data_IF_122906115821
#
_entry.id   IF_122906115821
#
_cell.length_a   1.000
_cell.length_b   1.000
_cell.length_c   1.000
_cell.angle_alpha   90.00
_cell.angle_beta   90.00
_cell.angle_gamma   90.00
#
_symmetry.space_group_name_H-M   'P 1'
#
loop_
_entity.id
_entity.type
_entity.pdbx_description
1 polymer ?
#
# COMPACT_ATOMS: atom_id res chain seq x y z
N UNK A 1 -22.21 -11.79 -9.70
CA UNK A 1 -22.07 -12.38 -8.74
C UNK A 1 -22.88 -12.35 -7.84
N UNK A 2 -22.72 -14.14 -7.15
CA UNK A 2 -23.76 -14.67 -6.28
C UNK A 2 -24.55 -13.73 -4.93
N UNK A 3 -25.28 -13.73 -4.85
CA UNK A 3 -26.03 -13.14 -3.64
C UNK A 3 -25.43 -13.32 -2.41
N UNK A 4 -25.10 -14.35 -2.19
CA UNK A 4 -24.65 -14.61 -1.15
C UNK A 4 -23.07 -14.41 -1.22
N UNK A 5 -22.60 -13.74 -1.35
CA UNK A 5 -21.23 -13.44 -1.42
C UNK A 5 -20.97 -11.84 -1.10
N UNK A 6 -22.34 -11.30 -1.35
CA UNK A 6 -22.71 -9.84 -0.71
C UNK A 6 -22.99 -10.09 0.85
N UNK A 7 -23.88 -10.97 1.22
CA UNK A 7 -24.35 -11.31 2.42
C UNK A 7 -23.26 -11.45 3.64
N UNK A 8 -22.04 -12.85 2.73
CA UNK A 8 -20.79 -12.73 3.70
C UNK A 8 -19.90 -11.86 3.77
N UNK A 9 -19.52 -11.27 2.54
CA UNK A 9 -18.74 -9.91 2.64
C UNK A 9 -19.62 -9.13 3.63
N UNK A 10 -20.49 -8.37 3.87
CA UNK A 10 -20.96 -7.23 4.78
C UNK A 10 -21.08 -8.12 5.96
N UNK A 11 -21.14 -9.31 6.72
CA UNK A 11 -21.14 -9.57 8.03
C UNK A 11 -19.15 -9.74 8.34
N UNK A 12 -18.54 -10.14 7.41
CA UNK A 12 -17.16 -9.93 7.61
C UNK A 12 -16.91 -8.67 7.74
N UNK A 13 -17.07 -7.53 6.82
CA UNK A 13 -16.66 -6.52 6.75
C UNK A 13 -17.40 -5.81 8.47
N UNK A 14 -18.52 -5.47 8.51
CA UNK A 14 -19.15 -5.34 9.67
C UNK A 14 -17.94 -5.86 11.27
N UNK A 15 -18.11 -7.20 11.09
CA UNK A 15 -17.66 -7.88 12.50
C UNK A 15 -16.01 -7.99 12.62
N UNK A 16 -15.28 -7.52 11.50
CA UNK A 16 -13.98 -7.71 11.62
C UNK A 16 -13.11 -6.34 11.68
N UNK A 17 -13.89 -5.44 10.90
CA UNK A 17 -13.84 -3.92 10.50
C UNK A 17 -14.56 -3.09 11.81
N UNK A 18 -15.50 -3.94 12.66
CA UNK A 18 -15.89 -3.41 14.07
C UNK A 18 -14.42 -3.76 14.73
N UNK A 19 -14.06 -4.51 14.67
CA UNK A 19 -12.67 -4.73 15.25
C UNK A 19 -11.55 -4.13 14.98
N UNK A 20 -11.23 -4.02 14.07
CA UNK A 20 -10.12 -2.59 13.66
C UNK A 20 -10.73 -1.38 13.40
N UNK A 21 -12.43 -0.86 13.65
CA UNK A 21 -11.98 0.43 14.19
C UNK A 21 -12.13 0.77 15.31
N UNK A 22 -12.88 -0.21 16.36
CA UNK A 22 -12.80 0.22 17.86
C UNK A 22 -10.83 -0.52 18.44
N UNK A 23 -10.29 -1.11 17.91
CA UNK A 23 -8.59 -1.28 17.71
C UNK A 23 -7.86 -0.01 17.74
N UNK A 24 -7.98 -0.08 16.04
CA UNK A 24 -6.63 1.46 15.60
C UNK A 24 -7.76 2.58 15.66
N UNK A 25 -8.81 3.26 15.73
CA UNK A 25 -9.84 4.19 15.70
C UNK A 25 -8.67 4.88 14.51
N UNK A 26 -9.47 4.41 13.13
CA UNK A 26 -8.56 5.36 12.19
C UNK A 26 -9.12 6.81 11.29
N UNK A 27 -8.80 7.53 11.56
CA UNK A 27 -9.08 8.75 10.66
C UNK A 27 -9.77 8.61 9.31
N UNK A 28 -10.80 8.68 8.70
CA UNK A 28 -11.23 8.58 6.94
C UNK A 28 -11.93 10.15 7.00
N UNK A 29 -10.60 10.80 6.02
CA UNK A 29 -10.80 12.00 5.21
C UNK A 29 -11.62 11.92 3.70
N UNK A 30 -11.67 12.90 3.35
CA UNK A 30 -12.54 12.90 1.94
C UNK A 30 -13.38 11.63 1.70
N UNK A 31 -13.86 11.38 2.11
CA UNK A 31 -15.03 9.37 1.98
C UNK A 31 -15.23 9.91 0.88
N UNK A 32 -16.48 11.35 0.81
CA UNK A 32 -17.14 11.73 -0.46
C UNK A 32 -16.58 11.96 -2.02
N UNK A 33 -15.26 11.91 -1.92
CA UNK A 33 -14.45 11.56 -3.20
C UNK A 33 -14.66 10.11 -4.00
N UNK A 34 -15.02 9.20 -2.89
CA UNK A 34 -15.29 7.82 -3.35
C UNK A 34 -16.48 7.54 -4.27
N UNK A 35 -16.96 7.50 -5.32
CA UNK A 35 -17.62 7.55 -6.13
C UNK A 35 -18.83 6.36 -5.78
N UNK A 36 -20.26 6.58 -5.73
CA UNK A 36 -20.98 5.55 -4.93
C UNK A 36 -21.67 4.52 -5.87
N UNK A 37 -21.41 4.81 -7.30
CA UNK A 37 -21.68 3.85 -8.40
C UNK A 37 -21.13 4.21 -9.75
N UNK A 38 -20.99 3.08 -10.48
CA UNK A 38 -20.15 3.07 -11.93
C UNK A 38 -18.43 2.14 -11.48
N UNK A 39 -17.97 1.56 -12.04
CA UNK A 39 -16.69 1.24 -12.08
C UNK A 39 -15.71 2.16 -11.66
N UNK A 40 -14.96 1.49 -10.44
CA UNK A 40 -14.16 2.34 -9.55
C UNK A 40 -12.31 1.53 -9.42
N UNK A 41 -11.44 2.32 -9.59
CA UNK A 41 -10.44 1.73 -8.80
C UNK A 41 -9.77 1.99 -7.69
N UNK A 42 -10.16 2.00 -6.35
CA UNK A 42 -9.24 2.13 -5.00
C UNK A 42 -8.11 1.79 -5.11
N UNK A 43 -6.96 3.10 -4.97
CA UNK A 43 -5.28 2.78 -5.32
C UNK A 43 -4.57 3.46 -4.15
N UNK A 44 -3.96 2.98 -3.48
CA UNK A 44 -2.69 3.61 -2.04
C UNK A 44 -1.57 2.72 -2.16
N UNK A 45 -0.82 3.41 -1.38
CA UNK A 45 0.43 2.62 -1.00
C UNK A 45 -0.07 1.55 0.26
N UNK A 46 0.97 0.39 0.43
CA UNK A 46 0.94 -0.57 0.74
C UNK A 46 1.98 -0.81 2.47
N UNK A 47 1.87 -0.76 3.22
CA UNK A 47 2.67 -0.88 4.04
C UNK A 47 2.75 -1.91 5.23
N UNK A 48 1.16 -2.12 5.72
CA UNK A 48 0.66 -3.52 6.49
C UNK A 48 -0.37 -4.47 6.22
N UNK A 49 -0.71 -5.08 6.53
CA UNK A 49 -1.37 -6.26 6.08
C UNK A 49 -2.82 -6.22 6.57
N UNK A 50 -3.30 -5.18 7.11
CA UNK A 50 -4.33 -4.50 7.44
C UNK A 50 -4.97 -3.22 6.63
N UNK A 51 -4.01 -2.70 5.94
CA UNK A 51 -4.48 -1.49 4.72
C UNK A 51 -6.21 -1.91 3.96
N UNK A 52 -6.03 -2.71 3.60
CA UNK A 52 -7.16 -3.18 2.53
C UNK A 52 -8.27 -2.92 3.86
N UNK A 53 -8.20 -2.89 4.72
CA UNK A 53 -9.70 -2.34 5.90
C UNK A 53 -9.92 -1.09 5.97
N UNK A 54 -8.70 -0.11 5.60
CA UNK A 54 -9.06 1.63 5.59
C UNK A 54 -10.53 1.64 3.96
N UNK A 55 -9.68 1.50 2.89
CA UNK A 55 -10.58 1.44 1.64
C UNK A 55 -12.25 0.47 1.78
N UNK A 56 -11.84 -0.37 2.54
CA UNK A 56 -13.15 -1.27 2.42
C UNK A 56 -14.45 -0.44 3.38
N UNK A 57 -13.64 0.47 5.19
CA UNK A 57 -14.64 0.94 6.02
C UNK A 57 -14.99 2.28 5.44
N UNK A 58 -14.48 2.64 4.47
CA UNK A 58 -14.49 3.90 3.93
C UNK A 58 -16.08 4.19 3.01
N UNK A 59 -16.40 2.73 2.58
CA UNK A 59 -17.66 2.91 1.18
C UNK A 59 -18.39 1.70 1.73
N UNK A 60 -19.76 1.93 1.49
CA UNK A 60 -20.80 0.95 1.25
C UNK A 60 -20.40 -0.10 0.58
N UNK A 61 -19.74 0.26 -0.62
CA UNK A 61 -19.53 -0.78 -1.87
C UNK A 61 -19.02 -1.83 -1.36
N UNK A 62 -18.98 -3.36 -2.17
CA UNK A 62 -18.03 -4.47 -2.19
C UNK A 62 -16.42 -4.10 -2.89
N UNK A 63 -15.89 -4.06 -2.25
CA UNK A 63 -14.48 -3.97 -2.93
C UNK A 63 -13.32 -5.11 -3.17
N UNK A 64 -13.58 -5.60 -4.74
CA UNK A 64 -12.63 -6.74 -5.10
C UNK A 64 -11.15 -6.17 -4.96
N UNK A 65 -10.38 -7.31 -4.16
CA UNK A 65 -9.24 -7.37 -3.89
C UNK A 65 -8.55 -8.30 -4.62
N UNK A 66 -7.20 -8.09 -5.06
CA UNK A 66 -6.10 -9.12 -5.94
C UNK A 66 -5.36 -9.37 -4.56
N UNK A 67 -5.49 -10.96 -4.05
CA UNK A 67 -4.88 -11.71 -3.21
C UNK A 67 -4.05 -12.66 -3.92
N UNK A 68 -2.81 -12.86 -3.04
CA UNK A 68 -2.15 -13.77 -3.45
C UNK A 68 -2.54 -15.19 -3.42
N UNK A 69 -2.68 -16.17 -4.40
CA UNK A 69 -2.81 -17.15 -4.72
C UNK A 69 -2.99 -18.48 -3.52
N UNK A 70 -1.66 -18.32 -2.77
CA UNK A 70 -1.54 -19.41 -1.76
C UNK A 70 -2.46 -19.43 -1.24
N UNK A 71 -3.02 -18.07 -0.90
CA UNK A 71 -4.18 -17.67 0.37
C UNK A 71 -5.34 -18.64 -0.08
N UNK A 72 -6.11 -19.20 -1.38
CA UNK A 72 -7.13 -20.02 -2.09
C UNK A 72 -6.76 -21.43 -1.62
N UNK A 73 -5.30 -21.78 -1.61
CA UNK A 73 -4.95 -23.58 -1.45
C UNK A 73 -4.43 -22.99 0.05
N UNK A 74 -5.25 -22.45 1.27
CA UNK A 74 -5.06 -22.24 2.06
C UNK A 74 -6.81 -22.65 3.31
N UNK A 75 -6.73 -23.22 4.43
CA UNK A 75 -8.20 -23.37 5.17
C UNK A 75 -8.59 -22.49 5.04
N UNK A 76 -8.21 -21.09 5.04
CA UNK A 76 -8.81 -19.74 4.59
C UNK A 76 -10.16 -19.73 3.48
N UNK A 77 -9.39 -20.57 2.66
CA UNK A 77 -9.61 -20.18 1.12
C UNK A 77 -11.34 -19.53 0.59
N UNK A 78 -12.26 -20.04 1.61
CA UNK A 78 -13.83 -19.94 1.72
C UNK A 78 -13.73 -18.41 1.63
N UNK A 79 -13.18 -17.91 2.91
CA UNK A 79 -12.75 -16.26 3.25
C UNK A 79 -12.95 -15.28 2.19
N UNK A 80 -11.68 -15.73 1.22
CA UNK A 80 -10.77 -15.23 0.30
C UNK A 80 -11.77 -15.07 -1.27
N UNK A 81 -12.67 -16.12 -1.22
CA UNK A 81 -13.88 -16.31 -2.08
C UNK A 81 -14.72 -15.84 -1.60
N UNK A 82 -15.35 -15.87 -0.74
CA UNK A 82 -16.54 -15.01 -0.15
C UNK A 82 -15.99 -13.38 0.28
N UNK A 83 -15.31 -13.20 0.27
CA UNK A 83 -14.66 -11.61 0.16
C UNK A 83 -14.54 -11.21 -0.97
N UNK A 84 -15.02 -11.46 -2.12
CA UNK A 84 -15.02 -11.53 -3.67
C UNK A 84 -13.27 -10.90 -4.28
N UNK A 85 -12.35 -11.63 -3.28
CA UNK A 85 -11.11 -11.55 -4.33
C UNK A 85 -10.77 -12.30 -5.03
N UNK A 86 -9.59 -11.67 -5.79
CA UNK A 86 -9.54 -12.25 -7.22
C UNK A 86 -8.06 -12.84 -6.98
N UNK A 87 -7.43 -14.14 -7.15
CA UNK A 87 -6.24 -14.90 -6.84
C UNK A 87 -5.55 -14.47 -7.95
N UNK A 88 -4.18 -13.99 -7.44
CA UNK A 88 -3.17 -13.42 -7.88
C UNK A 88 -2.11 -14.48 -8.10
N UNK A 89 -1.39 -15.05 -9.53
CA UNK A 89 -0.09 -16.01 -8.96
C UNK A 89 1.13 -14.64 -9.55
N UNK A 90 1.82 -14.48 -8.63
CA UNK A 90 2.88 -13.25 -8.61
C UNK A 90 4.21 -13.93 -9.26
N UNK A 91 4.18 -15.10 -9.01
CA UNK A 91 5.31 -15.52 -9.90
C UNK A 91 5.53 -15.68 -11.74
N UNK A 92 4.41 -15.18 -12.23
CA UNK A 92 3.89 -15.45 -13.70
C UNK A 92 3.40 -14.40 -14.07
N UNK A 93 3.31 -13.64 -15.61
CA UNK A 93 2.48 -12.78 -15.99
C UNK A 93 0.98 -13.86 -15.82
N UNK A 94 0.28 -13.43 -14.86
CA UNK A 94 -1.02 -13.96 -14.35
C UNK A 94 -2.10 -13.42 -15.28
N UNK A 95 -2.47 -13.15 -16.80
CA UNK A 95 -3.43 -12.66 -17.48
C UNK A 95 -4.86 -12.95 -17.27
N UNK A 96 -5.12 -14.44 -16.14
CA UNK A 96 -6.19 -15.14 -15.69
C UNK A 96 -7.02 -13.54 -14.50
N UNK A 97 -5.94 -13.69 -13.81
CA UNK A 97 -6.07 -12.70 -12.52
C UNK A 97 -6.68 -11.11 -13.45
N UNK A 98 -5.48 -11.14 -14.18
CA UNK A 98 -6.19 -9.10 -14.68
C UNK A 98 -7.57 -9.47 -15.89
N UNK A 99 -7.95 -10.47 -16.55
CA UNK A 99 -9.17 -10.93 -16.64
C UNK A 99 -10.34 -10.87 -15.92
N UNK A 100 -9.91 -11.77 -14.91
CA UNK A 100 -11.32 -11.49 -13.99
C UNK A 100 -11.54 -10.01 -13.20
N UNK A 101 -10.41 -9.65 -13.18
CA UNK A 101 -10.24 -7.63 -12.18
C UNK A 101 -10.83 -6.64 -13.38
N UNK A 102 -10.84 -6.85 -14.97
CA UNK A 102 -11.65 -6.27 -16.14
C UNK A 102 -13.02 -6.83 -15.95
N UNK A 103 -13.46 -8.19 -15.79
CA UNK A 103 -15.06 -7.92 -15.72
C UNK A 103 -15.52 -7.71 -14.62
N UNK A 104 -14.98 -7.84 -13.18
CA UNK A 104 -14.95 -6.88 -11.74
C UNK A 104 -15.84 -5.60 -12.55
N UNK A 105 -14.66 -4.91 -12.82
CA UNK A 105 -15.20 -3.44 -13.72
C UNK A 105 -15.87 -2.84 -14.72
N UNK A 106 -15.59 -4.32 -15.49
CA UNK A 106 -16.79 -4.14 -16.57
C UNK A 106 -18.51 -4.19 -16.05
N UNK A 107 -18.30 -5.31 -15.17
CA UNK A 107 -19.63 -5.09 -14.07
C UNK A 107 -20.51 -3.93 -13.33
N UNK A 108 -19.23 -2.62 -13.52
CA UNK A 108 -19.71 -1.63 -12.55
C UNK A 108 -19.30 -1.60 -10.99
N UNK A 109 -18.53 -2.80 -10.98
CA UNK A 109 -17.86 -3.12 -9.26
C UNK A 109 -16.42 -1.75 -9.38
N UNK A 110 -16.22 -2.40 -7.64
CA UNK A 110 -15.22 -1.89 -7.34
C UNK A 110 -13.88 -2.66 -7.08
N UNK A 111 -12.62 -1.93 -7.56
CA UNK A 111 -11.29 -2.68 -7.42
C UNK A 111 -10.86 -2.26 -6.30
N UNK A 112 -9.92 -2.88 -5.48
CA UNK A 112 -8.99 -2.48 -4.73
C UNK A 112 -7.78 -3.17 -5.40
N UNK A 113 -6.64 -2.22 -5.16
CA UNK A 113 -5.02 -2.06 -5.79
C UNK A 113 -4.12 -1.61 -5.13
N UNK A 114 -3.53 -2.60 -4.88
CA UNK A 114 -1.86 -1.81 -4.17
C UNK A 114 -0.76 -1.62 -5.74
N UNK A 115 -1.22 -0.68 -6.14
CA UNK A 115 -0.11 -0.20 -7.49
C UNK A 115 1.53 -0.56 -7.23
N UNK A 116 2.15 -0.65 -6.04
CA UNK A 116 3.69 -1.15 -5.66
C UNK A 116 3.39 -2.50 -6.05
N UNK A 117 2.58 -3.19 -6.04
CA UNK A 117 2.91 -4.66 -6.20
C UNK A 117 3.06 -5.82 -4.75
N UNK A 118 3.47 -4.73 -4.31
CA UNK A 118 4.49 -5.38 -2.57
C UNK A 118 3.81 -4.13 -1.82
N UNK A 119 3.96 -5.05 0.20
CA UNK A 119 3.87 -3.91 1.02
C UNK A 119 5.47 -3.14 0.97
N UNK A 120 5.54 -1.86 1.02
CA UNK A 120 6.53 -0.86 1.37
C UNK A 120 6.87 -1.62 2.60
N UNK A 121 7.87 -2.20 3.12
CA UNK A 121 7.47 -2.79 4.19
C UNK A 121 8.78 -3.92 4.79
N UNK A 122 9.87 -3.59 5.22
CA UNK A 122 11.26 -4.04 5.20
C UNK A 122 10.72 -5.32 6.05
N UNK A 123 10.04 -5.27 7.46
CA UNK A 123 10.04 -6.50 8.34
C UNK A 123 8.62 -7.49 7.07
N UNK A 124 8.65 -7.17 5.69
CA UNK A 124 7.54 -8.09 4.85
C UNK A 124 8.91 -8.43 4.01
N UNK A 125 10.33 -8.11 3.85
CA UNK A 125 10.82 -8.76 3.12
C UNK A 125 12.17 -9.24 3.58
N UNK A 126 11.53 -10.81 3.48
CA UNK A 126 12.82 -11.74 4.10
C UNK A 126 13.93 -11.51 4.40
N UNK A 127 14.45 -11.51 3.33
CA UNK A 127 15.66 -11.53 2.75
C UNK A 127 16.83 -10.42 3.13
N UNK A 128 15.94 -8.86 2.34
CA UNK A 128 16.54 -8.25 2.71
C UNK A 128 16.54 -7.26 4.20
N UNK A 129 15.30 -8.12 5.04
CA UNK A 129 15.23 -7.87 5.99
C UNK A 129 16.82 -8.64 7.17
N UNK A 130 16.62 -9.95 6.23
CA UNK A 130 18.07 -10.24 6.98
C UNK A 130 19.44 -9.61 6.80
N UNK A 131 19.66 -9.57 5.44
CA UNK A 131 20.80 -8.65 5.12
C UNK A 131 21.12 -7.29 5.81
N UNK A 132 19.67 -6.51 6.07
CA UNK A 132 19.58 -5.37 7.50
C UNK A 132 20.04 -5.70 8.77
N UNK A 133 19.55 -6.79 9.42
CA UNK A 133 20.31 -7.28 10.40
C UNK A 133 21.50 -7.39 10.53
N UNK A 134 22.31 -8.65 9.69
CA UNK A 134 23.76 -8.57 9.59
C UNK A 134 24.56 -7.44 9.17
N UNK A 135 23.87 -6.73 8.49
CA UNK A 135 24.63 -5.21 8.26
C UNK A 135 24.43 -4.92 9.41
N UNK A 136 23.82 -4.44 10.35
CA UNK A 136 23.71 -3.23 11.64
C UNK A 136 24.32 -3.71 13.13
N UNK A 137 24.67 -5.49 12.66
CA UNK A 137 25.24 -6.55 13.34
C UNK A 137 24.92 -5.76 15.00
N UNK A 138 23.35 -6.63 15.31
CA UNK A 138 22.66 -6.22 16.00
C UNK A 138 23.22 -7.26 17.03
N UNK A 139 23.34 -6.38 18.77
CA UNK A 139 22.81 -7.22 19.82
C UNK A 139 21.91 -7.93 20.55
N UNK A 140 20.50 -7.55 19.76
CA UNK A 140 19.42 -8.21 19.81
C UNK A 140 19.14 -9.14 18.63
N UNK A 141 17.99 -10.26 19.64
CA UNK A 141 18.11 -11.75 18.26
C UNK A 141 16.83 -11.06 17.01
N UNK A 142 17.44 -11.75 16.15
CA UNK A 142 16.84 -11.64 14.47
C UNK A 142 14.89 -11.19 14.85
N UNK A 143 14.65 -12.14 15.79
CA UNK A 143 12.95 -11.87 15.83
C UNK A 143 12.32 -10.57 16.22
N UNK A 144 13.40 -10.25 17.49
CA UNK A 144 13.31 -9.10 17.93
C UNK A 144 13.41 -7.63 17.01
N UNK A 145 13.95 -7.92 16.38
CA UNK A 145 14.74 -6.75 15.32
C UNK A 145 13.54 -6.27 14.74
N UNK A 146 12.93 -8.06 14.39
CA UNK A 146 11.67 -7.99 13.18
C UNK A 146 10.41 -7.55 13.10
N UNK A 147 9.82 -7.12 15.21
CA UNK A 147 9.18 -7.11 15.41
C UNK A 147 9.35 -5.75 15.79
N UNK A 148 10.24 -4.94 16.11
CA UNK A 148 11.14 -3.54 15.83
C UNK A 148 10.53 -2.66 14.50
N UNK A 149 11.23 -3.35 13.65
CA UNK A 149 10.62 -2.79 12.01
C UNK A 149 9.67 -3.11 11.58
N UNK A 150 8.50 -3.50 11.85
CA UNK A 150 7.03 -3.83 11.76
C UNK A 150 6.64 -3.27 12.67
N UNK A 151 6.91 -2.41 13.96
CA UNK A 151 6.00 -1.24 14.81
C UNK A 151 6.88 -0.13 14.15
N UNK A 152 7.49 0.19 14.04
CA UNK A 152 8.24 1.15 13.41
C UNK A 152 8.17 1.19 11.74
N UNK A 153 7.28 0.66 11.21
CA UNK A 153 7.01 0.56 9.98
C UNK A 153 8.03 1.04 8.95
N UNK A 154 9.35 0.54 8.59
CA UNK A 154 10.23 0.92 8.12
C UNK A 154 10.13 1.05 6.98
N UNK A 155 10.06 1.36 5.63
CA UNK A 155 9.93 1.29 4.27
C UNK A 155 10.76 0.50 3.80
N UNK A 156 11.15 -0.49 2.85
CA UNK A 156 11.91 -0.73 2.14
C UNK A 156 12.13 0.24 1.00
N UNK A 157 11.73 1.23 0.70
CA UNK A 157 12.02 2.29 -0.33
C UNK A 157 13.21 3.31 0.50
N UNK A 158 12.67 3.63 1.76
CA UNK A 158 13.30 4.40 2.67
C UNK A 158 14.99 3.39 2.87
N UNK A 159 14.77 2.57 3.14
CA UNK A 159 15.91 1.02 3.10
C UNK A 159 17.16 1.72 2.07
N UNK A 160 16.47 1.12 0.79
CA UNK A 160 17.16 1.34 -0.13
C UNK A 160 17.74 2.51 -0.88
N UNK A 161 17.35 3.78 -0.21
CA UNK A 161 18.07 5.18 -0.39
C UNK A 161 19.33 5.35 0.62
N UNK A 162 19.18 4.64 1.56
CA UNK A 162 20.17 4.61 2.41
C UNK A 162 20.99 3.88 2.38
N UNK A 163 21.13 2.76 1.69
CA UNK A 163 22.24 1.86 0.85
C UNK A 163 22.72 2.39 0.05
N UNK A 164 21.93 3.15 -1.23
CA UNK A 164 22.57 3.76 -2.10
C UNK A 164 23.36 4.64 -1.66
N UNK A 165 22.98 5.63 -0.62
CA UNK A 165 23.59 6.82 -0.17
C UNK A 165 25.07 6.57 0.84
N UNK A 166 25.09 4.92 1.25
CA UNK A 166 26.01 4.43 1.95
C UNK A 166 27.09 4.23 0.24
N UNK A 167 26.47 3.25 -0.94
CA UNK A 167 27.35 3.15 -2.13
C UNK A 167 27.99 4.15 -2.91
N UNK A 168 27.20 5.49 -2.65
CA UNK A 168 27.99 6.53 -2.99
C UNK A 168 29.01 7.41 -2.32
N UNK A 169 29.41 6.82 -1.03
CA UNK A 169 30.16 7.21 -0.02
C UNK A 169 29.83 8.36 0.64
N UNK A 170 28.13 9.20 0.59
CA UNK A 170 27.53 9.96 1.10
C UNK A 170 27.48 10.19 2.99
N UNK A 171 27.47 8.56 3.21
CA UNK A 171 26.87 8.32 4.34
C UNK A 171 27.73 7.18 5.22
N UNK A 172 28.51 6.97 6.34
CA UNK A 172 29.00 5.65 6.60
C UNK A 172 27.95 4.62 7.05
N UNK A 173 28.54 3.10 7.62
CA UNK A 173 27.60 2.10 8.08
C UNK A 173 27.24 2.48 9.63
N UNK A 174 28.12 3.48 9.94
CA UNK A 174 27.29 3.41 11.53
C UNK A 174 26.11 4.61 11.27
N UNK A 175 26.05 5.35 10.37
CA UNK A 175 25.35 6.18 10.50
C UNK A 175 24.07 5.65 10.07
N UNK A 176 23.81 4.44 9.05
CA UNK A 176 22.54 3.39 9.19
C UNK A 176 22.20 2.66 10.54
N UNK A 177 23.50 2.05 11.05
CA UNK A 177 23.05 1.25 12.08
C UNK A 177 22.47 2.36 13.45
N UNK A 178 23.44 3.41 13.42
CA UNK A 178 22.63 4.04 14.92
C UNK A 178 21.14 5.21 14.53
N UNK A 179 20.17 5.19 13.23
CA UNK A 179 19.07 5.33 12.88
C UNK A 179 18.07 4.46 11.79
N UNK A 180 17.98 3.39 11.66
CA UNK A 180 17.40 2.44 11.30
C UNK A 180 16.09 2.26 11.75
N UNK A 181 16.40 2.50 13.00
CA UNK A 181 15.07 2.38 14.05
C UNK A 181 14.03 3.93 13.98
N UNK A 182 14.94 5.11 13.49
CA UNK A 182 14.23 6.27 12.99
C UNK A 182 14.56 6.71 11.34
N UNK A 183 14.51 5.95 10.58
CA UNK A 183 14.76 6.25 9.17
C UNK A 183 14.18 7.43 8.66
N UNK A 184 13.02 7.76 9.00
CA UNK A 184 12.14 9.10 8.04
C UNK A 184 13.17 9.89 8.64
N UNK A 185 12.99 10.02 9.95
CA UNK A 185 13.61 11.30 10.17
C UNK A 185 14.86 11.67 10.37
N UNK A 186 15.80 10.66 9.98
CA UNK A 186 17.11 10.54 9.88
C UNK A 186 17.20 11.12 8.07
N UNK A 187 16.44 10.89 7.41
CA UNK A 187 16.61 11.11 5.91
C UNK A 187 16.22 12.70 5.58
N UNK A 188 14.92 13.31 6.42
CA UNK A 188 14.83 14.30 6.39
C UNK A 188 15.83 15.78 7.37
N UNK A 189 17.12 15.06 8.35
CA UNK A 189 18.04 15.54 8.38
C UNK A 189 19.16 15.64 7.42
N UNK A 190 19.01 14.67 6.58
CA UNK A 190 19.78 14.24 5.10
C UNK A 190 19.44 15.19 4.10
N UNK A 191 18.37 15.59 4.29
CA UNK A 191 17.43 16.65 3.45
C UNK A 191 17.54 17.95 3.33
N UNK A 192 17.76 18.22 5.32
CA UNK A 192 17.99 20.05 5.66
C UNK A 192 19.39 19.75 5.16
N UNK A 193 20.49 18.77 5.85
CA UNK A 193 22.04 19.21 5.32
C UNK A 193 22.31 19.10 4.02
N UNK A 194 21.72 19.07 3.27
CA UNK A 194 21.66 18.96 1.68
C UNK A 194 22.60 17.75 1.14
N UNK A 195 22.42 16.34 1.60
CA UNK A 195 23.07 15.09 1.22
C UNK A 195 22.59 14.77 0.47
N UNK A 196 21.24 14.57 0.61
CA UNK A 196 20.27 14.29 -0.35
C UNK A 196 19.41 15.25 -0.82
N UNK A 197 18.81 15.37 -2.07
CA UNK A 197 17.89 16.38 -2.61
C UNK A 197 16.57 15.81 -2.44
N UNK A 198 15.54 16.85 -2.22
CA UNK A 198 14.13 16.78 -1.53
C UNK A 198 13.25 15.56 -2.72
N UNK A 199 13.74 15.79 -4.00
CA UNK A 199 13.39 14.38 -4.91
C UNK A 199 13.40 13.30 -4.69
N UNK A 200 14.91 12.73 -4.02
CA UNK A 200 15.27 11.96 -3.59
C UNK A 200 14.39 11.30 -2.36
N UNK A 201 14.39 12.12 -1.74
CA UNK A 201 13.29 12.07 -0.04
C UNK A 201 12.12 11.45 -1.06
N UNK A 202 11.32 12.47 -1.61
CA UNK A 202 10.30 12.10 -2.24
C UNK A 202 9.91 11.07 -3.11
N UNK A 203 11.15 10.68 -3.64
CA UNK A 203 10.61 9.32 -3.86
C UNK A 203 10.80 8.45 -3.47
N UNK A 204 11.84 8.16 -2.01
CA UNK A 204 11.71 7.19 -0.77
C UNK A 204 10.51 6.65 -0.19
N UNK A 205 9.70 7.84 -0.73
CA UNK A 205 7.97 7.52 -0.30
C UNK A 205 7.50 6.56 -0.45
N UNK A 206 7.59 5.92 -1.17
CA UNK A 206 6.72 5.05 -2.00
C UNK A 206 7.58 4.30 -2.95
N UNK A 207 7.32 3.02 -2.88
CA UNK A 207 7.97 2.42 -4.36
C UNK A 207 7.13 2.33 -5.45
N UNK A 208 8.22 1.87 -6.78
CA UNK A 208 7.88 2.51 -7.73
C UNK A 208 6.30 1.55 -8.39
N UNK A 209 5.52 2.56 -8.93
CA UNK A 209 4.18 1.78 -9.45
C UNK A 209 4.30 0.73 -10.63
N UNK A 210 3.32 -0.09 -10.42
CA UNK A 210 3.14 -0.90 -11.61
C UNK A 210 2.16 -0.19 -12.50
N UNK A 211 1.87 -0.45 -13.38
CA UNK A 211 0.98 0.29 -14.56
C UNK A 211 -0.56 -0.57 -14.38
N UNK A 212 -0.73 -1.65 -13.78
CA UNK A 212 -1.76 -2.20 -13.48
C UNK A 212 -3.40 -1.74 -13.30
N UNK A 213 -3.37 -0.74 -12.30
CA UNK A 213 -4.14 0.15 -11.99
C UNK A 213 -4.55 1.30 -13.49
N UNK A 214 -3.93 2.18 -14.34
CA UNK A 214 -4.10 2.54 -15.14
C UNK A 214 -4.48 2.37 -15.92
N UNK A 215 -3.70 0.82 -16.36
CA UNK A 215 -3.96 0.26 -17.92
C UNK A 215 -5.28 -0.45 -17.55
N UNK A 216 -5.89 -0.75 -16.37
CA UNK A 216 -7.29 -1.52 -16.35
C UNK A 216 -8.19 -0.35 -16.21
N UNK A 217 -7.82 1.18 -15.89
CA UNK A 217 -8.79 2.19 -15.59
C UNK A 217 -9.20 2.57 -17.54
N UNK A 218 -8.05 2.67 -17.71
CA UNK A 218 -8.39 3.05 -19.70
C UNK A 218 -9.04 1.81 -20.37
N UNK A 219 -8.67 1.04 -20.15
CA UNK A 219 -9.54 -0.23 -20.90
C UNK A 219 -10.86 -0.69 -20.79
N UNK A 220 -11.26 0.03 -19.18
CA UNK A 220 -12.86 0.04 -18.56
C UNK A 220 -13.58 1.10 -18.55
N UNK A 221 -12.90 2.04 -19.01
CA UNK A 221 -13.50 3.30 -18.07
C UNK A 221 -13.43 3.81 -16.78
N UNK A 222 -12.86 3.02 -15.68
CA UNK A 222 -12.82 3.31 -14.75
C UNK A 222 -12.07 4.75 -13.82
N UNK A 223 -12.96 4.98 -12.92
CA UNK A 223 -12.76 6.44 -12.22
C UNK A 223 -11.53 5.54 -11.72
N UNK A 224 -10.13 6.59 -11.08
CA UNK A 224 -9.41 5.81 -10.63
C UNK A 224 -9.29 7.01 -9.08
N UNK A 225 -9.30 6.30 -8.62
CA UNK A 225 -9.24 6.78 -6.62
C UNK A 225 -8.55 6.81 -6.19
N UNK A 226 -7.15 7.76 -5.83
CA UNK A 226 -6.26 7.62 -5.36
C UNK A 226 -6.63 7.85 -3.89
N UNK A 227 -5.94 7.01 -3.07
CA UNK A 227 -5.61 7.53 -1.65
C UNK A 227 -4.43 6.93 -0.60
N UNK A 228 -4.04 8.06 0.13
CA UNK A 228 -2.74 7.72 1.20
C UNK A 228 -3.10 7.09 2.30
N UNK A 229 -2.81 6.27 2.67
CA UNK A 229 -2.36 5.37 4.39
C UNK A 229 -1.13 6.36 4.73
N UNK A 230 -1.54 6.78 6.23
CA UNK A 230 -0.71 7.54 6.60
C UNK A 230 -0.83 7.28 8.60
N UNK A 231 0.41 7.65 9.32
CA UNK A 231 0.02 7.20 10.87
C UNK A 231 0.80 5.91 10.64
N UNK A 232 0.55 5.02 12.19
CA UNK A 232 1.16 4.07 12.55
C UNK A 232 -0.17 3.02 13.50
N UNK A 233 0.06 2.24 12.93
CA UNK A 233 -0.71 0.60 13.10
C UNK A 233 -0.70 0.23 14.76
N UNK A 234 -1.10 1.14 15.26
CA UNK A 234 -0.80 0.87 17.10
C UNK A 234 -2.50 1.16 17.93
N UNK A 235 -2.30 0.73 19.06
CA UNK A 235 -3.82 0.53 19.86
C UNK A 235 -3.78 1.91 19.94
N UNK A 236 -5.25 2.02 19.92
CA UNK A 236 -5.95 3.59 20.27
C UNK A 236 -5.01 5.13 19.97
N UNK A 237 -3.99 4.97 19.41
CA UNK A 237 -3.22 6.09 19.26
C UNK A 237 -4.27 7.45 18.02
N UNK A 238 -5.26 7.02 17.52
CA UNK A 238 -5.95 7.70 16.80
C UNK A 238 -5.22 8.21 15.87
N UNK A 239 -4.06 8.01 15.23
CA UNK A 239 -3.20 8.87 14.08
C UNK A 239 -3.04 7.81 13.20
N UNK A 240 -3.62 6.70 12.57
CA UNK A 240 -3.75 5.86 11.50
C UNK A 240 -4.96 6.61 10.70
N UNK A 241 -4.67 6.65 9.61
CA UNK A 241 -5.21 8.18 8.70
C UNK A 241 -5.31 7.21 7.45
N UNK A 242 -6.62 7.42 6.58
CA UNK A 242 -6.56 7.26 5.28
C UNK A 242 -6.61 8.41 4.37
N UNK A 243 -6.66 9.48 3.79
CA UNK A 243 -6.69 10.41 2.97
C UNK A 243 -7.46 10.19 1.55
N UNK A 244 -8.58 9.94 0.86
CA UNK A 244 -8.51 9.89 -0.53
C UNK A 244 -8.60 11.24 -0.91
N UNK A 245 -8.14 10.95 -2.27
CA UNK A 245 -7.42 12.08 -2.97
C UNK A 245 -8.65 12.07 -4.37
N UNK A 246 -7.94 13.42 -5.06
CA UNK A 246 -8.56 13.37 -6.28
C UNK A 246 -8.93 12.47 -7.30
N UNK A 247 -10.33 12.08 -7.55
CA UNK A 247 -10.21 11.02 -8.32
C UNK A 247 -9.74 11.15 -9.82
N UNK A 248 -9.68 10.66 -11.14
CA UNK A 248 -9.20 11.24 -12.26
C UNK A 248 -9.55 9.87 -13.27
N UNK A 249 -9.90 10.19 -14.52
CA UNK A 249 -9.89 9.00 -15.49
C UNK A 249 -8.42 8.70 -16.28
N UNK A 250 -8.81 7.54 -17.16
CA UNK A 250 -7.73 7.44 -18.21
C UNK A 250 -8.23 7.38 -19.48
N UNK A 251 -8.14 7.96 -20.79
CA UNK A 251 -8.54 7.86 -21.87
C UNK A 251 -7.80 6.99 -22.62
N UNK A 252 -8.50 6.71 -23.43
CA UNK A 252 -8.11 5.86 -24.49
C UNK A 252 -6.20 6.21 -25.13
N UNK A 253 -6.30 7.81 -25.13
CA UNK A 253 -5.73 8.28 -25.82
C UNK A 253 -4.86 8.99 -24.68
N UNK A 254 -4.53 8.64 -23.60
CA UNK A 254 -3.96 9.39 -22.86
C UNK A 254 -2.45 8.18 -22.30
N UNK A 255 -1.59 9.13 -22.19
CA UNK A 255 -0.09 8.23 -22.08
C UNK A 255 -0.10 7.54 -20.26
N UNK A 256 0.04 6.29 -20.41
CA UNK A 256 -0.04 5.13 -19.33
C UNK A 256 1.04 5.44 -18.46
N UNK A 257 2.09 6.16 -18.60
CA UNK A 257 3.41 6.99 -17.99
C UNK A 257 3.11 7.85 -17.30
N UNK A 258 2.20 8.78 -18.05
CA UNK A 258 2.16 9.99 -17.52
C UNK A 258 1.00 9.73 -16.20
N UNK A 259 -0.02 9.02 -16.46
CA UNK A 259 -1.17 9.09 -15.63
C UNK A 259 -0.59 7.80 -14.61
N UNK A 260 0.69 7.34 -14.60
CA UNK A 260 1.02 6.29 -13.51
C UNK A 260 1.73 7.21 -12.73
N UNK A 261 2.25 8.22 -13.48
CA UNK A 261 2.91 9.47 -12.87
C UNK A 261 1.74 10.50 -11.61
N UNK A 262 1.06 10.51 -12.34
CA UNK A 262 0.31 11.55 -11.92
C UNK A 262 -0.56 10.86 -10.55
N UNK A 263 -0.88 9.09 -10.19
CA UNK A 263 -1.48 8.63 -9.33
C UNK A 263 -0.16 8.21 -8.30
N UNK A 264 0.93 8.37 -8.41
CA UNK A 264 2.61 8.17 -7.84
C UNK A 264 2.52 9.48 -7.11
N UNK A 265 2.42 11.08 -8.06
CA UNK A 265 2.41 12.25 -7.51
C UNK A 265 1.14 12.29 -6.47
N UNK A 266 0.16 11.88 -6.67
CA UNK A 266 -1.10 12.50 -5.72
C UNK A 266 -0.63 11.42 -4.32
N UNK A 267 -0.06 10.31 -4.34
CA UNK A 267 0.13 9.67 -3.17
C UNK A 267 0.72 9.89 -2.44
N UNK A 268 2.20 10.59 -3.04
CA UNK A 268 3.62 10.81 -2.39
C UNK A 268 2.96 12.49 -1.83
N UNK A 269 2.85 12.99 -2.29
CA UNK A 269 2.09 14.40 -2.26
C UNK A 269 1.33 14.44 -0.96
N UNK A 270 0.61 13.56 -0.39
CA UNK A 270 -0.22 13.34 0.72
C UNK A 270 0.83 12.90 1.77
N UNK A 271 1.58 11.75 1.54
CA UNK A 271 2.23 11.17 1.98
C UNK A 271 3.40 12.29 3.01
N UNK A 272 3.85 12.88 2.06
CA UNK A 272 4.90 14.66 2.19
C UNK A 272 4.79 15.46 3.63
N UNK A 273 2.87 15.62 3.33
CA UNK A 273 2.57 16.32 4.20
C UNK A 273 2.02 15.75 5.54
N UNK A 274 2.48 14.80 5.53
CA UNK A 274 2.63 13.80 6.86
C UNK A 274 3.83 13.47 7.40
N UNK A 275 4.35 13.50 6.85
CA UNK A 275 5.90 13.14 6.95
C UNK A 275 7.19 14.39 7.62
N UNK A 276 6.52 15.61 6.91
CA UNK A 276 7.37 17.13 7.64
C UNK A 276 6.45 17.73 8.59
#
# INVERSE_FOLDING_TARGET
MKEKHKILYTINKYLLGGFFLAYYRPKFENKHLVPKDGPIILCGNHVHLFDQFLPILSTKRMLHYMAKKEYFDSPFAFFFKASGCIPVDRSIHDDNAKSSALEVLNEGYALGIYPEGTRNSLACKKDKLKEMYEFVNEEIPFKKFKKIMKKDMVKVSQTDLLLKLLAENKIIKDNIKNNIYRINEYLLELESANVITSNEYYDSLLLPLKYGAVSMAQKTGAIVVPYAITGKYRFSKNNLKVTFLKPFTVSSTDDLTEKNNELAKEIKDELLKYSK
#
